data_IF_724306839464
#
_entry.id   IF_724306839464
#
_cell.length_a   1.000
_cell.length_b   1.000
_cell.length_c   1.000
_cell.angle_alpha   90.00
_cell.angle_beta   90.00
_cell.angle_gamma   90.00
#
_symmetry.space_group_name_H-M   'P 1'
#
loop_
_entity.id
_entity.type
_entity.pdbx_description
1 polymer ?
#
# COMPACT_ATOMS: atom_id res chain seq x y z
N UNK A 1 -13.95 9.57 -25.68
CA UNK A 1 -14.72 8.17 -25.62
C UNK A 1 -14.36 6.76 -25.69
N UNK A 2 -14.21 5.59 -24.96
CA UNK A 2 -13.63 4.71 -25.66
C UNK A 2 -13.07 4.47 -25.10
N UNK A 3 -11.62 5.19 -24.61
CA UNK A 3 -10.27 4.30 -24.11
C UNK A 3 -10.11 5.07 -22.55
N UNK A 4 -9.15 3.64 -21.73
CA UNK A 4 -9.28 3.40 -20.32
C UNK A 4 -7.76 4.34 -20.00
N UNK A 5 -7.45 5.71 -19.89
CA UNK A 5 -5.85 5.88 -20.13
C UNK A 5 -5.61 5.50 -18.99
N UNK A 6 -6.72 6.13 -17.40
CA UNK A 6 -6.55 6.05 -15.93
C UNK A 6 -7.68 6.03 -15.26
N UNK A 7 -7.53 4.32 -15.29
CA UNK A 7 -8.63 3.74 -14.65
C UNK A 7 -8.02 2.29 -13.66
N UNK A 8 -6.68 2.81 -13.30
CA UNK A 8 -6.21 1.80 -12.56
C UNK A 8 -6.81 1.65 -10.50
N UNK A 9 -6.79 1.17 -10.05
CA UNK A 9 -6.86 1.16 -8.48
C UNK A 9 -5.24 1.72 -7.63
N UNK A 10 -5.45 2.74 -6.92
CA UNK A 10 -4.74 3.03 -6.07
C UNK A 10 -4.14 2.45 -4.57
N UNK A 11 -3.15 1.89 -4.45
CA UNK A 11 -2.86 1.28 -3.32
C UNK A 11 -1.52 2.22 -2.29
N UNK A 12 -1.98 1.84 -1.31
CA UNK A 12 -1.02 2.86 -0.09
C UNK A 12 -0.96 2.09 1.04
N UNK A 13 0.38 2.05 1.71
CA UNK A 13 0.82 1.47 2.66
C UNK A 13 0.77 2.63 3.77
N UNK A 14 0.18 2.92 4.80
CA UNK A 14 0.37 3.59 6.57
C UNK A 14 0.48 2.62 7.71
N UNK A 15 1.39 2.86 8.58
CA UNK A 15 1.73 2.83 10.05
C UNK A 15 0.78 3.86 10.99
N UNK A 16 1.12 3.22 12.10
CA UNK A 16 0.24 4.09 13.15
C UNK A 16 0.83 5.85 13.10
N UNK A 17 2.17 5.87 13.37
CA UNK A 17 2.50 7.18 12.93
C UNK A 17 1.87 8.36 11.70
N UNK A 18 1.54 7.33 10.25
CA UNK A 18 0.88 7.92 9.25
C UNK A 18 -0.44 9.03 9.91
N UNK A 19 -1.03 7.63 10.95
CA UNK A 19 -2.03 8.29 11.27
C UNK A 19 -2.97 9.41 11.91
N UNK A 20 -1.18 9.31 12.98
CA UNK A 20 -1.35 10.75 13.55
C UNK A 20 -1.68 12.09 12.92
N UNK A 21 -0.52 11.98 11.85
CA UNK A 21 -0.29 13.27 10.97
C UNK A 21 -2.15 13.47 10.49
N UNK A 22 -1.76 15.11 10.47
CA UNK A 22 -2.95 16.18 10.48
C UNK A 22 -3.58 16.02 9.13
N UNK A 23 -2.13 15.78 8.31
CA UNK A 23 -2.57 15.60 6.91
C UNK A 23 -3.24 14.70 6.09
N UNK A 24 -3.07 13.88 6.81
CA UNK A 24 -4.08 12.26 6.71
C UNK A 24 -5.12 11.89 6.82
N UNK A 25 -5.64 12.68 8.00
CA UNK A 25 -6.72 13.38 8.52
C UNK A 25 -7.60 14.08 7.16
N UNK A 26 -7.39 15.18 6.97
CA UNK A 26 -7.56 15.62 5.70
C UNK A 26 -7.87 15.24 4.55
N UNK A 27 -6.50 14.97 4.19
CA UNK A 27 -6.71 13.65 2.66
C UNK A 27 -8.15 13.15 2.82
N UNK A 28 -7.61 12.14 4.18
CA UNK A 28 -8.75 10.89 3.76
C UNK A 28 -10.18 11.45 3.77
N UNK A 29 -10.52 12.82 4.90
CA UNK A 29 -11.76 13.26 4.45
C UNK A 29 -12.21 13.41 3.13
N UNK A 30 -11.07 14.26 2.52
CA UNK A 30 -11.34 14.68 1.33
C UNK A 30 -11.65 13.39 0.48
N UNK A 31 -10.80 12.13 0.55
CA UNK A 31 -11.13 11.16 -0.16
C UNK A 31 -12.52 10.02 -0.27
N UNK A 32 -13.34 10.83 1.33
CA UNK A 32 -14.33 10.59 1.09
C UNK A 32 -15.75 11.16 0.75
N UNK A 33 -15.36 12.30 0.57
CA UNK A 33 -16.29 13.09 0.15
C UNK A 33 -15.88 13.10 -1.82
N UNK A 34 -14.79 12.91 -2.25
CA UNK A 34 -14.65 12.16 -3.30
C UNK A 34 -14.98 11.46 -3.96
N UNK A 35 -15.43 10.68 -3.12
CA UNK A 35 -16.12 9.09 -3.19
C UNK A 35 -14.79 8.29 -4.32
N UNK A 36 -13.53 8.34 -3.45
CA UNK A 36 -12.87 7.36 -4.49
C UNK A 36 -12.47 5.95 -4.20
N UNK A 37 -13.64 5.47 -4.77
CA UNK A 37 -13.72 3.72 -4.89
C UNK A 37 -12.42 3.44 -5.12
N UNK A 38 -11.83 3.57 -6.09
CA UNK A 38 -10.14 2.91 -6.42
C UNK A 38 -9.11 3.73 -5.49
N UNK A 39 -9.53 3.91 -4.39
CA UNK A 39 -8.52 4.23 -3.36
C UNK A 39 -8.52 3.06 -2.35
N UNK A 40 -7.62 2.17 -2.25
CA UNK A 40 -7.53 1.06 -1.11
C UNK A 40 -6.41 1.36 -0.15
N UNK A 41 -6.09 1.19 1.18
CA UNK A 41 -5.15 1.79 2.00
C UNK A 41 -5.09 0.61 2.80
N UNK A 42 -3.56 0.09 3.04
CA UNK A 42 -3.68 -0.76 4.20
C UNK A 42 -2.93 -0.14 5.58
N UNK A 43 -3.63 -0.67 6.22
CA UNK A 43 -2.63 -0.10 7.61
C UNK A 43 -2.58 -1.06 8.60
N UNK A 44 -0.93 -1.14 8.67
CA UNK A 44 -0.03 -1.79 9.52
C UNK A 44 -0.64 -1.39 10.89
N UNK A 45 -1.32 -2.11 11.49
CA UNK A 45 -1.97 -2.15 12.69
C UNK A 45 -0.80 -3.05 13.96
N UNK A 46 0.34 -2.49 14.22
CA UNK A 46 1.12 -2.72 15.16
C UNK A 46 0.96 -2.29 16.74
N UNK A 47 0.26 -1.17 16.65
CA UNK A 47 0.11 -0.44 17.72
C UNK A 47 1.91 0.06 18.77
N UNK A 48 2.44 -0.12 17.52
CA UNK A 48 3.89 0.30 18.46
C UNK A 48 4.11 2.04 17.47
N UNK A 49 4.69 2.97 18.11
CA UNK A 49 5.71 3.91 17.80
C UNK A 49 6.97 4.01 18.11
N UNK A 50 7.68 5.41 17.73
CA UNK A 50 9.36 5.75 17.84
C UNK A 50 9.68 5.13 19.08
N UNK A 51 9.29 5.44 19.90
CA UNK A 51 9.32 5.33 21.58
C UNK A 51 8.35 4.74 22.71
N UNK A 52 7.66 3.97 21.86
CA UNK A 52 6.47 2.92 22.99
C UNK A 52 4.82 2.71 21.63
N UNK A 53 4.34 2.28 23.15
CA UNK A 53 2.87 1.84 22.81
C UNK A 53 2.17 3.36 21.94
N UNK A 54 0.99 3.02 21.00
CA UNK A 54 0.34 3.96 20.70
C UNK A 54 -0.25 4.63 21.85
N UNK A 55 -0.95 4.12 22.56
CA UNK A 55 -1.70 4.39 23.84
C UNK A 55 -1.12 5.45 24.88
N UNK A 56 0.21 6.33 24.42
CA UNK A 56 0.66 6.40 25.59
C UNK A 56 0.46 8.13 24.38
N UNK A 57 0.23 8.46 23.22
CA UNK A 57 -0.10 9.89 22.65
C UNK A 57 -1.28 9.63 21.46
N UNK A 58 -1.75 8.51 21.03
CA UNK A 58 -2.88 8.27 20.25
C UNK A 58 -3.59 6.90 20.38
N UNK A 59 -5.25 7.26 20.85
CA UNK A 59 -5.93 6.39 21.11
C UNK A 59 -7.32 6.68 20.37
N UNK A 60 -7.30 7.09 19.58
CA UNK A 60 -8.34 6.79 18.71
C UNK A 60 -9.20 5.81 18.14
N UNK A 61 -10.16 5.86 17.75
CA UNK A 61 -10.75 4.33 17.30
C UNK A 61 -10.72 5.17 15.53
N UNK A 62 -9.62 4.44 15.13
CA UNK A 62 -9.33 4.53 13.63
C UNK A 62 -10.48 4.33 12.77
N UNK A 63 -11.33 3.04 13.30
CA UNK A 63 -12.28 2.42 12.25
C UNK A 63 -13.15 3.09 12.98
N UNK A 64 -13.98 3.64 13.89
CA UNK A 64 -14.73 4.73 13.33
C UNK A 64 -14.47 6.49 13.14
N UNK A 65 -13.63 6.78 13.36
CA UNK A 65 -12.82 8.33 12.19
C UNK A 65 -13.62 7.77 11.29
N UNK A 66 -12.37 6.63 10.40
CA UNK A 66 -12.71 6.10 8.57
C UNK A 66 -14.34 6.15 8.47
N UNK A 67 -14.65 5.71 9.60
CA UNK A 67 -16.27 5.31 9.06
C UNK A 67 -16.85 6.81 8.66
N UNK A 68 -16.55 7.83 9.73
CA UNK A 68 -17.63 8.79 9.92
C UNK A 68 -16.82 9.79 8.38
N UNK A 69 -15.51 9.50 7.84
CA UNK A 69 -15.14 10.35 6.55
C UNK A 69 -16.43 9.49 5.23
N UNK A 70 -16.88 8.28 5.55
CA UNK A 70 -17.00 8.06 4.38
C UNK A 70 -16.59 6.59 3.84
N UNK A 71 -15.64 6.06 4.19
CA UNK A 71 -15.02 5.11 4.25
C UNK A 71 -15.48 3.63 4.23
N UNK A 72 -15.17 2.51 3.23
CA UNK A 72 -15.47 1.48 3.74
C UNK A 72 -13.78 1.05 4.69
N UNK A 73 -14.34 0.48 5.75
CA UNK A 73 -13.84 0.06 6.42
C UNK A 73 -13.65 -1.68 7.04
N UNK A 74 -12.47 -2.49 6.56
CA UNK A 74 -12.26 -3.69 6.61
C UNK A 74 -11.44 -4.09 7.46
N UNK A 75 -11.04 -5.65 8.12
CA UNK A 75 -10.25 -6.15 8.87
C UNK A 75 -9.73 -7.32 9.16
N UNK A 76 -8.63 -7.47 9.26
CA UNK A 76 -8.10 -8.72 9.03
C UNK A 76 -6.45 -9.14 9.52
N UNK A 77 -5.42 -10.02 9.17
CA UNK A 77 -4.21 -10.00 10.00
C UNK A 77 -3.18 -9.79 8.49
N UNK A 78 -2.13 -9.50 8.98
CA UNK A 78 -0.68 -8.94 8.12
C UNK A 78 -0.71 -10.35 7.91
N UNK A 79 -0.83 -11.43 8.22
CA UNK A 79 -0.02 -12.91 8.07
C UNK A 79 -0.87 -13.66 7.30
N UNK A 80 -2.10 -13.83 7.42
CA UNK A 80 -3.42 -14.20 6.42
C UNK A 80 -3.19 -13.29 4.94
N UNK A 81 -2.30 -14.01 4.02
CA UNK A 81 -2.28 -13.72 2.91
C UNK A 81 -3.92 -13.99 1.71
N UNK A 82 -3.94 -14.89 2.08
CA UNK A 82 -5.33 -15.14 1.14
C UNK A 82 -6.85 -14.41 1.59
N UNK A 83 -6.34 -13.80 2.97
CA UNK A 83 -7.49 -13.04 3.71
C UNK A 83 -7.50 -11.61 3.46
N UNK A 84 -6.00 -11.45 3.06
CA UNK A 84 -5.90 -10.25 2.31
C UNK A 84 -6.54 -9.93 0.84
N UNK A 85 -6.06 -11.53 -0.05
CA UNK A 85 -6.75 -11.09 -1.28
C UNK A 85 -8.40 -11.06 -1.31
N UNK A 86 -8.96 -12.33 -0.17
CA UNK A 86 -10.35 -11.59 -0.04
C UNK A 86 -10.64 -10.29 0.37
N UNK A 87 -10.67 -9.46 1.29
CA UNK A 87 -10.17 -8.32 1.57
C UNK A 87 -10.39 -7.38 0.36
N UNK A 88 -8.97 -7.34 -0.31
CA UNK A 88 -8.74 -6.44 -1.66
C UNK A 88 -9.99 -6.84 -2.64
N UNK A 89 -10.43 -7.74 -2.68
CA UNK A 89 -11.71 -8.28 -3.67
C UNK A 89 -13.10 -7.58 -3.06
N UNK A 90 -13.09 -8.03 -1.75
CA UNK A 90 -14.53 -6.89 -1.15
C UNK A 90 -14.42 -5.65 -1.42
N UNK A 91 -13.09 -5.30 -1.04
CA UNK A 91 -12.67 -3.40 -1.01
C UNK A 91 -13.41 -3.45 -2.35
N UNK A 92 -12.82 -4.23 -4.22
CA UNK A 92 -13.07 -3.77 -5.12
C UNK A 92 -14.56 -3.87 -5.87
N UNK A 93 -15.09 -4.13 -5.23
CA UNK A 93 -16.64 -4.18 -5.13
C UNK A 93 -17.27 -2.79 -4.93
N UNK A 94 -16.76 -2.30 -3.69
CA UNK A 94 -17.35 -0.86 -3.20
C UNK A 94 -16.41 0.06 -4.42
N UNK A 95 -17.70 0.78 -5.13
CA UNK A 95 -17.35 1.69 -6.21
C UNK A 95 -16.92 3.27 -5.65
N UNK A 96 -17.88 3.33 -4.52
CA UNK A 96 -18.44 4.89 -3.92
C UNK A 96 -17.35 5.06 -2.73
N UNK A 97 -16.83 4.37 -2.69
CA UNK A 97 -16.14 5.15 -1.13
C UNK A 97 -15.11 4.36 -1.49
N UNK A 98 -13.74 4.93 -0.89
CA UNK A 98 -12.26 4.44 -0.71
C UNK A 98 -12.29 3.13 0.77
N UNK A 99 -11.38 2.47 0.53
CA UNK A 99 -11.30 1.69 1.56
C UNK A 99 -10.07 1.33 2.62
N UNK A 100 -10.42 1.46 3.50
CA UNK A 100 -9.01 1.08 4.49
C UNK A 100 -9.30 -0.30 5.37
N UNK A 101 -8.12 -1.18 4.97
CA UNK A 101 -7.83 -2.37 5.32
C UNK A 101 -6.95 -2.79 6.46
N UNK A 102 -7.93 -2.47 8.28
CA UNK A 102 -6.96 -2.60 8.78
C UNK A 102 -6.09 -3.98 9.21
N UNK A 103 -4.96 -4.35 9.01
CA UNK A 103 -4.31 -5.14 9.21
C UNK A 103 -3.53 -5.37 10.41
N UNK A 104 -3.58 -6.72 11.73
CA UNK A 104 -3.02 -6.67 13.04
C UNK A 104 -1.56 -7.04 12.61
N UNK A 105 -0.50 -6.89 12.60
CA UNK A 105 0.57 -7.03 12.62
C UNK A 105 1.25 -7.17 13.79
N UNK A 106 2.76 -7.42 13.75
CA UNK A 106 3.98 -7.24 14.86
C UNK A 106 5.24 -6.89 14.35
N UNK A 107 5.28 -5.07 14.86
CA UNK A 107 6.60 -4.76 14.32
C UNK A 107 7.73 -5.63 14.69
N UNK A 108 8.96 -5.69 13.64
CA UNK A 108 9.79 -6.47 13.67
C UNK A 108 9.34 -7.73 13.84
N UNK A 109 8.23 -8.56 13.41
CA UNK A 109 8.44 -10.11 13.15
C UNK A 109 9.74 -10.78 12.79
N UNK A 110 9.81 -11.76 13.42
CA UNK A 110 11.26 -12.58 13.24
C UNK A 110 12.07 -12.34 14.59
N UNK A 111 12.40 -10.88 14.35
CA UNK A 111 13.32 -10.13 14.94
C UNK A 111 13.56 -10.53 16.74
N UNK A 112 14.23 -10.72 17.08
CA UNK A 112 14.69 -10.70 18.73
C UNK A 112 13.72 -9.76 20.05
N UNK A 113 13.72 -8.76 19.76
CA UNK A 113 12.64 -7.57 20.17
C UNK A 113 11.15 -7.71 19.53
N UNK A 114 11.21 -8.53 18.81
CA UNK A 114 9.75 -8.18 17.89
C UNK A 114 8.77 -7.41 18.84
N UNK A 115 7.97 -6.74 18.02
CA UNK A 115 6.88 -5.68 19.09
C UNK A 115 7.05 -5.01 20.06
N UNK A 116 8.07 -4.48 20.15
CA UNK A 116 8.86 -3.53 21.03
C UNK A 116 9.27 -2.06 20.20
N UNK A 117 9.12 -1.01 20.69
CA UNK A 117 9.83 0.34 20.02
C UNK A 117 11.40 0.24 19.61
N UNK A 118 11.75 -0.78 20.44
CA UNK A 118 13.78 -1.19 20.12
C UNK A 118 13.58 -1.76 18.34
N UNK A 119 12.90 -2.28 17.70
CA UNK A 119 13.30 -2.41 16.15
C UNK A 119 12.30 -1.73 15.59
N UNK A 120 11.85 -0.46 15.90
CA UNK A 120 10.89 1.01 14.66
C UNK A 120 12.29 1.68 14.57
N UNK A 121 13.12 1.31 13.34
CA UNK A 121 14.02 1.77 12.80
C UNK A 121 15.27 2.03 13.17
N UNK A 122 15.31 0.82 14.18
CA UNK A 122 16.82 0.57 14.31
C UNK A 122 17.74 -0.82 14.31
N UNK A 123 18.96 -0.92 13.93
CA UNK A 123 19.28 -1.84 13.14
C UNK A 123 19.53 -3.33 13.86
N UNK A 124 19.32 -4.38 13.70
CA UNK A 124 19.15 -5.70 14.44
C UNK A 124 20.50 -6.21 14.58
N UNK A 125 22.29 -5.16 14.17
CA UNK A 125 22.81 -6.35 14.56
C UNK A 125 23.06 -7.47 13.60
N UNK A 126 24.07 -7.74 13.28
CA UNK A 126 24.68 -9.01 13.14
C UNK A 126 24.24 -10.38 13.75
N UNK A 127 24.06 -10.22 15.16
CA UNK A 127 23.71 -11.19 15.53
C UNK A 127 22.17 -11.52 15.59
N UNK A 128 21.38 -10.40 15.42
CA UNK A 128 19.94 -10.18 15.59
C UNK A 128 19.11 -10.64 14.07
N UNK A 129 20.31 -10.17 13.09
CA UNK A 129 19.60 -10.64 11.88
C UNK A 129 20.19 -11.98 11.65
N UNK A 130 20.65 -13.23 12.33
CA UNK A 130 20.71 -14.78 11.93
C UNK A 130 19.93 -15.13 13.00
N UNK A 131 19.81 -14.28 13.80
CA UNK A 131 18.19 -15.13 14.87
C UNK A 131 17.04 -14.76 14.19
N UNK A 132 16.92 -13.99 13.53
CA UNK A 132 15.57 -13.41 12.96
C UNK A 132 15.56 -14.53 11.57
N UNK A 133 16.71 -14.38 10.79
CA UNK A 133 16.76 -15.53 9.82
C UNK A 133 16.14 -16.92 10.04
N UNK A 134 17.10 -17.48 11.29
CA UNK A 134 16.75 -18.89 11.60
C UNK A 134 15.36 -19.18 12.20
N UNK A 135 14.67 -17.95 12.37
CA UNK A 135 13.29 -17.93 13.50
C UNK A 135 12.39 -17.77 12.04
N UNK A 136 12.61 -17.39 10.99
CA UNK A 136 11.62 -17.05 9.67
C UNK A 136 11.91 -18.68 8.88
N UNK A 137 13.10 -18.99 8.89
CA UNK A 137 13.60 -20.75 7.92
C UNK A 137 14.04 -19.86 6.99
N UNK A 138 15.11 -18.67 7.01
CA UNK A 138 15.76 -18.74 6.18
C UNK A 138 17.07 -18.76 5.91
N UNK A 139 17.69 -19.07 5.24
CA UNK A 139 19.11 -19.21 5.06
C UNK A 139 20.20 -17.88 5.94
N UNK A 140 21.11 -18.64 6.91
CA UNK A 140 21.74 -17.23 7.45
C UNK A 140 23.01 -16.96 6.96
N UNK A 141 23.50 -17.61 6.13
CA UNK A 141 24.88 -17.45 5.44
C UNK A 141 25.01 -16.71 3.89
N UNK A 142 23.28 -16.34 3.35
CA UNK A 142 23.13 -15.81 2.24
C UNK A 142 22.52 -14.66 2.48
N UNK A 143 22.81 -13.43 1.94
CA UNK A 143 22.78 -11.69 2.17
C UNK A 143 21.17 -11.88 0.99
N UNK A 144 20.48 -10.66 0.87
CA UNK A 144 19.63 -10.77 -0.22
C UNK A 144 18.94 -12.15 -1.01
N UNK A 145 18.51 -12.99 0.05
CA UNK A 145 18.00 -14.30 -0.24
C UNK A 145 16.49 -13.98 -0.90
N UNK A 146 16.48 -14.62 -1.97
CA UNK A 146 15.02 -14.35 -2.65
C UNK A 146 14.70 -16.30 -3.06
N UNK A 147 13.58 -16.13 -2.32
CA UNK A 147 13.35 -17.43 -2.24
C UNK A 147 12.29 -17.65 -3.79
N UNK A 148 13.29 -19.30 -4.30
CA UNK A 148 13.22 -19.28 -5.44
C UNK A 148 11.64 -19.62 -6.56
N UNK A 149 10.63 -19.77 -5.68
CA UNK A 149 9.39 -20.16 -5.77
C UNK A 149 8.82 -18.60 -6.25
N UNK A 150 9.05 -17.00 -5.57
CA UNK A 150 8.91 -15.99 -5.75
C UNK A 150 9.35 -15.45 -6.70
N UNK A 151 10.88 -16.11 -7.48
CA UNK A 151 11.49 -15.39 -8.65
C UNK A 151 10.94 -16.24 -9.62
N UNK A 152 10.62 -17.24 -9.70
CA UNK A 152 9.94 -18.30 -11.05
C UNK A 152 8.50 -17.30 -10.86
N UNK A 153 7.67 -17.31 -10.01
CA UNK A 153 6.09 -16.55 -10.03
C UNK A 153 6.71 -15.00 -10.96
N UNK A 154 7.65 -14.48 -10.50
CA UNK A 154 7.68 -13.05 -11.42
C UNK A 154 8.51 -12.62 -12.59
N UNK A 155 8.85 -14.12 -12.70
CA UNK A 155 9.49 -14.52 -14.01
C UNK A 155 8.32 -15.24 -15.04
N UNK A 156 7.33 -16.05 -14.85
CA UNK A 156 6.66 -16.28 -15.56
C UNK A 156 5.36 -15.17 -15.96
N UNK A 157 4.94 -14.13 -14.87
CA UNK A 157 4.81 -12.79 -14.68
C UNK A 157 5.13 -12.23 -15.98
N UNK A 158 6.34 -11.94 -16.62
CA UNK A 158 7.30 -10.99 -17.51
C UNK A 158 6.16 -10.84 -18.72
N UNK A 159 6.12 -11.69 -19.36
CA UNK A 159 5.09 -11.94 -20.51
C UNK A 159 4.25 -11.27 -20.56
N UNK A 160 3.23 -11.37 -19.73
CA UNK A 160 1.68 -10.60 -19.24
C UNK A 160 1.61 -9.63 -18.82
N UNK A 161 2.97 -8.81 -18.17
CA UNK A 161 3.07 -7.63 -17.84
C UNK A 161 3.86 -6.67 -18.87
N UNK A 162 4.68 -7.16 -19.89
CA UNK A 162 4.90 -6.53 -20.84
C UNK A 162 4.00 -6.17 -21.93
N UNK A 163 2.89 -7.61 -22.35
CA UNK A 163 1.91 -7.14 -23.05
C UNK A 163 0.88 -6.56 -22.52
N UNK A 164 0.64 -6.01 -21.26
CA UNK A 164 -0.15 -5.25 -19.95
C UNK A 164 0.55 -3.59 -21.07
N UNK A 165 1.25 -3.61 -21.02
CA UNK A 165 1.83 -2.33 -20.84
C UNK A 165 2.13 -2.26 -22.16
N UNK A 166 2.36 -2.70 -23.39
CA UNK A 166 2.14 -2.86 -24.90
C UNK A 166 0.95 -2.26 -25.14
N UNK A 167 -0.77 -3.37 -24.91
CA UNK A 167 -1.69 -3.19 -24.58
C UNK A 167 -2.17 -1.37 -24.48
N UNK A 168 -1.90 -0.54 -23.00
CA UNK A 168 -1.91 0.17 -22.85
C UNK A 168 -0.76 1.20 -23.45
N UNK A 169 0.08 1.22 -23.98
CA UNK A 169 1.03 2.02 -24.74
C UNK A 169 -0.19 2.20 -26.16
N UNK A 170 -0.62 1.29 -27.05
CA UNK A 170 -1.32 1.49 -27.93
C UNK A 170 -2.37 2.07 -27.96
N UNK A 171 -3.25 2.07 -26.76
CA UNK A 171 -4.83 2.58 -26.20
C UNK A 171 -4.15 3.94 -26.04
N UNK A 172 -3.08 4.24 -25.49
CA UNK A 172 -2.95 5.63 -25.25
C UNK A 172 -2.23 6.44 -26.36
N UNK A 173 -1.75 6.16 -27.22
CA UNK A 173 -1.50 6.32 -28.49
C UNK A 173 -2.64 7.11 -29.44
N UNK A 174 -3.60 5.89 -29.85
CA UNK A 174 -4.88 6.21 -30.35
C UNK A 174 -5.45 6.96 -29.29
N UNK A 175 -5.68 7.18 -28.21
CA UNK A 175 -6.37 8.02 -27.51
C UNK A 175 -5.66 9.82 -27.78
N UNK A 176 -4.16 9.84 -28.01
CA UNK A 176 -3.73 11.30 -28.40
C UNK A 176 -4.01 11.47 -29.18
N UNK A 177 -4.16 10.34 -30.56
CA UNK A 177 -4.57 11.17 -31.46
C UNK A 177 -5.43 11.68 -32.43
N UNK A 178 -6.96 10.91 -31.19
CA UNK A 178 -8.16 11.44 -31.11
C UNK A 178 -8.43 12.28 -30.19
N UNK A 179 -7.60 12.77 -29.37
CA UNK A 179 -7.43 13.83 -28.51
C UNK A 179 -6.62 14.63 -28.53
N UNK A 180 -5.66 15.63 -29.36
CA UNK A 180 -4.87 16.35 -29.10
C UNK A 180 -4.31 17.08 -28.53
N UNK A 181 -5.61 18.20 -27.79
CA UNK A 181 -5.60 19.19 -26.96
C UNK A 181 -5.15 18.58 -25.77
N UNK A 182 -6.24 17.81 -25.05
CA UNK A 182 -5.96 16.89 -24.39
C UNK A 182 -4.64 16.31 -23.82
N UNK A 183 -3.84 15.64 -24.84
CA UNK A 183 -2.72 15.44 -24.79
C UNK A 183 -1.54 16.32 -24.64
N UNK A 184 -1.93 17.59 -25.36
CA UNK A 184 -0.69 18.69 -24.74
C UNK A 184 -1.02 18.88 -23.05
N UNK A 185 -2.13 18.89 -22.88
CA UNK A 185 -2.76 18.91 -21.30
C UNK A 185 -2.21 18.38 -20.48
N UNK A 186 -2.67 16.96 -20.96
CA UNK A 186 -1.14 15.87 -20.36
C UNK A 186 0.05 15.69 -20.02
N UNK A 187 0.70 16.10 -21.21
CA UNK A 187 1.76 16.17 -21.13
C UNK A 187 2.82 17.34 -20.15
N UNK A 188 1.73 18.84 -20.49
CA UNK A 188 2.23 19.67 -19.61
C UNK A 188 1.52 19.13 -18.09
N UNK A 189 1.20 18.59 -16.89
CA UNK A 189 0.50 17.69 -16.13
C UNK A 189 2.34 17.18 -15.99
N UNK A 190 2.21 16.46 -16.78
CA UNK A 190 3.18 15.29 -16.39
C UNK A 190 5.29 15.90 -16.87
N UNK A 191 5.01 17.05 -16.99
CA UNK A 191 6.47 17.75 -17.18
C UNK A 191 7.02 18.76 -16.20
N UNK A 192 8.16 18.39 -15.75
CA UNK A 192 8.52 19.55 -14.77
C UNK A 192 8.76 21.00 -15.28
N UNK A 193 8.15 21.39 -16.32
CA UNK A 193 7.56 22.89 -16.65
C UNK A 193 6.77 23.33 -15.42
N UNK A 194 7.25 24.51 -15.28
CA UNK A 194 5.89 25.41 -14.55
C UNK A 194 4.70 25.85 -15.63
N UNK A 195 3.59 25.66 -15.55
CA UNK A 195 2.63 26.36 -16.54
C UNK A 195 2.26 27.35 -15.71
N UNK A 196 2.26 28.32 -16.91
CA UNK A 196 1.84 29.47 -16.38
C UNK A 196 -0.22 29.32 -15.57
#
# INVERSE_FOLDING_TARGET
KGHKIVDHYTYSLVGEGCLQEGVASEACSLAGNLKLGKLIVFYDQNKISIDGNTDITFTDNIAARYKAYGWQVLKGSMYDVEGIVELVKEAKKCKDQPTLIMLKSVIGKGAPKQGTADVHGAPLGAEGIIEAKKKLGLPVDQDFYVVPEAKKYFEDKKAAFAKAEADWNADFAAWAKENPELKKLWDAYHSDAVTD
#
